data_IF_481520344641
#
_entry.id   IF_481520344641
#
_cell.length_a   1.000
_cell.length_b   1.000
_cell.length_c   1.000
_cell.angle_alpha   90.00
_cell.angle_beta   90.00
_cell.angle_gamma   90.00
#
_symmetry.space_group_name_H-M   'P 1'
#
loop_
_entity.id
_entity.type
_entity.pdbx_description
1 polymer ?
#
# COMPACT_ATOMS: atom_id res chain seq x y z
N UNK A 1 3.25 20.17 -1.53
CA UNK A 1 3.59 18.99 -1.85
C UNK A 1 2.65 18.44 -2.73
N UNK A 2 2.55 18.00 -3.69
CA UNK A 2 1.72 17.52 -5.23
C UNK A 2 1.59 16.07 -4.49
N UNK A 3 0.01 16.09 -4.71
CA UNK A 3 -0.69 14.60 -4.36
C UNK A 3 0.18 14.13 -5.77
N UNK A 4 0.15 12.61 -5.34
CA UNK A 4 0.88 11.82 -6.41
C UNK A 4 -0.35 10.94 -7.66
N UNK A 5 -0.06 11.63 -8.98
CA UNK A 5 -0.55 11.50 -9.74
C UNK A 5 -0.25 10.18 -11.10
N UNK A 6 -1.35 9.31 -11.83
CA UNK A 6 -0.88 9.05 -13.14
C UNK A 6 -1.07 9.64 -13.94
N UNK A 7 -0.08 9.72 -15.22
CA UNK A 7 -1.31 9.98 -16.28
C UNK A 7 -0.65 8.75 -17.43
N UNK A 8 -1.45 8.37 -18.12
CA UNK A 8 -1.38 8.07 -19.60
C UNK A 8 -1.61 5.97 -19.03
N UNK A 9 -2.16 6.05 -18.13
CA UNK A 9 -1.69 4.84 -17.56
C UNK A 9 -2.92 4.20 -17.76
N UNK A 10 -3.36 2.76 -17.99
CA UNK A 10 -4.41 1.61 -17.67
C UNK A 10 -4.93 1.54 -16.68
N UNK A 11 -5.88 1.47 -16.55
CA UNK A 11 -6.49 1.59 -15.09
C UNK A 11 -7.53 0.10 -15.19
N UNK A 12 -6.96 -0.99 -14.13
CA UNK A 12 -8.13 -2.09 -14.25
C UNK A 12 -9.06 -1.88 -13.42
N UNK A 13 -10.40 -2.23 -14.30
CA UNK A 13 -11.67 -1.79 -13.38
C UNK A 13 -11.91 -2.80 -12.26
N UNK A 14 -11.50 -3.81 -12.38
CA UNK A 14 -11.76 -4.92 -11.65
C UNK A 14 -10.93 -4.70 -10.26
N UNK A 15 -11.53 -4.64 -9.04
CA UNK A 15 -10.65 -4.50 -7.82
C UNK A 15 -9.93 -5.78 -7.36
N UNK A 16 -8.99 -5.86 -6.69
CA UNK A 16 -8.30 -6.46 -5.58
C UNK A 16 -9.02 -6.64 -4.51
N UNK A 17 -9.63 -6.89 -3.55
CA UNK A 17 -10.14 -7.00 -2.45
C UNK A 17 -9.96 -8.19 -1.34
N UNK A 18 -9.38 -7.55 -0.09
CA UNK A 18 -8.94 -8.48 0.91
C UNK A 18 -9.58 -8.24 1.85
N UNK A 19 -9.50 -9.24 2.66
CA UNK A 19 -9.87 -9.28 3.89
C UNK A 19 -11.50 -8.72 4.27
N UNK A 20 -12.01 -9.26 3.48
CA UNK A 20 -13.75 -9.08 3.54
C UNK A 20 -14.03 -7.34 3.23
N UNK A 21 -13.00 -6.69 2.12
CA UNK A 21 -13.47 -5.43 1.64
C UNK A 21 -12.76 -4.54 2.68
N UNK A 22 -11.93 -5.14 3.73
CA UNK A 22 -11.62 -4.17 4.47
C UNK A 22 -10.09 -2.92 3.78
N UNK A 23 -9.42 -4.11 2.69
CA UNK A 23 -8.50 -3.15 1.96
C UNK A 23 -9.13 -3.75 0.85
N UNK A 24 -8.73 -2.82 0.16
CA UNK A 24 -9.40 -2.46 -1.88
C UNK A 24 -7.98 -1.63 -2.42
N UNK A 25 -7.76 -2.31 -3.55
CA UNK A 25 -6.91 -1.86 -4.50
C UNK A 25 -7.28 -2.03 -5.97
N UNK A 26 -7.00 -1.24 -6.51
CA UNK A 26 -6.96 -1.22 -8.05
C UNK A 26 -5.73 -1.47 -8.60
N UNK A 27 -5.16 -2.05 -9.53
CA UNK A 27 -4.12 -2.13 -10.61
C UNK A 27 -3.88 -0.86 -11.33
N UNK A 28 -3.11 -0.15 -12.01
CA UNK A 28 -2.92 0.76 -12.85
C UNK A 28 -1.80 0.03 -13.63
N UNK A 29 -1.33 0.15 -14.92
CA UNK A 29 -0.31 -0.30 -15.31
C UNK A 29 0.18 0.80 -16.76
N UNK A 30 1.42 0.70 -16.29
CA UNK A 30 2.27 2.53 -16.50
C UNK A 30 2.64 1.59 -18.02
N UNK A 31 3.08 3.00 -18.94
CA UNK A 31 3.58 2.64 -20.05
C UNK A 31 4.86 1.61 -20.62
N UNK A 32 5.94 2.06 -19.22
CA UNK A 32 6.76 0.97 -19.29
C UNK A 32 6.66 -0.60 -18.60
N UNK A 33 5.42 -1.18 -18.78
CA UNK A 33 4.90 -2.45 -18.33
C UNK A 33 4.96 -2.59 -17.05
N UNK A 34 5.61 -1.57 -16.18
CA UNK A 34 5.44 -2.18 -14.73
C UNK A 34 4.17 -1.88 -14.47
N UNK A 35 3.34 -2.23 -12.92
CA UNK A 35 2.74 -2.20 -12.11
C UNK A 35 2.88 -1.40 -11.06
N UNK A 36 1.42 -0.78 -10.93
CA UNK A 36 1.32 -0.06 -9.85
C UNK A 36 0.23 -0.20 -8.65
N UNK A 37 -0.21 -0.33 -7.55
CA UNK A 37 -1.85 -0.48 -6.89
C UNK A 37 -1.86 0.82 -6.32
N UNK A 38 -3.17 1.27 -6.21
CA UNK A 38 -3.71 2.37 -5.77
C UNK A 38 -5.23 1.82 -4.54
N UNK A 39 -4.55 2.14 -3.31
CA UNK A 39 -5.20 1.28 -2.07
C UNK A 39 -5.80 2.36 -0.98
N UNK A 40 -7.01 1.46 -0.73
CA UNK A 40 -7.54 1.94 0.78
C UNK A 40 -7.46 0.94 1.54
N UNK A 41 -7.16 1.08 2.93
CA UNK A 41 -7.21 0.29 4.24
C UNK A 41 -8.12 0.82 5.09
N UNK A 42 -8.78 0.26 5.71
CA UNK A 42 -9.65 0.49 6.38
C UNK A 42 -9.40 0.70 8.03
N UNK A 43 -9.98 0.71 9.02
CA UNK A 43 -9.90 0.49 10.27
C UNK A 43 -9.53 -0.88 10.49
N UNK A 44 -7.98 -1.28 11.09
CA UNK A 44 -8.07 -2.81 11.40
C UNK A 44 -6.39 -3.21 11.57
N UNK A 45 -6.03 -4.16 11.54
CA UNK A 45 -4.99 -4.43 11.66
C UNK A 45 -5.16 -5.92 11.09
N UNK A 46 -4.26 -5.51 9.55
CA UNK A 46 -3.55 -6.64 8.57
C UNK A 46 -2.20 -7.09 8.46
N UNK A 47 -2.16 -8.57 7.81
CA UNK A 47 -0.76 -9.16 7.39
C UNK A 47 -1.13 -8.48 5.58
N UNK A 48 0.11 -8.77 5.23
CA UNK A 48 0.49 -9.11 3.62
C UNK A 48 1.93 -9.61 3.53
N UNK A 49 1.98 -10.60 2.82
CA UNK A 49 2.85 -11.01 2.11
C UNK A 49 3.72 -10.50 1.12
N UNK A 50 4.84 -10.45 0.44
CA UNK A 50 5.45 -9.73 -0.09
C UNK A 50 6.52 -10.99 -1.43
N UNK A 51 6.53 -11.13 -2.35
CA UNK A 51 6.98 -11.33 -3.34
C UNK A 51 8.20 -10.95 -3.92
N UNK A 52 7.83 -9.71 -4.62
CA UNK A 52 9.01 -8.69 -5.13
C UNK A 52 8.98 -7.81 -3.47
N UNK A 53 9.86 -6.83 -4.32
CA UNK A 53 10.07 -5.86 -3.19
C UNK A 53 9.19 -4.45 -3.51
N UNK A 54 8.37 -4.13 -2.34
CA UNK A 54 7.43 -3.24 -2.39
C UNK A 54 7.74 -1.76 -1.66
N UNK A 55 7.34 -1.07 -2.66
CA UNK A 55 7.63 0.88 -1.61
C UNK A 55 5.99 1.31 -1.76
N UNK A 56 6.19 1.11 -0.63
CA UNK A 56 4.44 1.77 0.15
C UNK A 56 4.43 3.42 0.42
N UNK A 57 3.56 4.37 -0.72
CA UNK A 57 3.98 5.32 -0.53
C UNK A 57 2.54 5.78 0.29
N UNK A 58 2.31 6.11 1.60
CA UNK A 58 1.11 6.53 1.93
C UNK A 58 0.11 8.11 1.59
N UNK A 59 -0.88 7.88 1.18
CA UNK A 59 -1.14 9.49 0.35
C UNK A 59 -2.02 10.26 0.89
N UNK A 60 -2.82 9.62 1.97
CA UNK A 60 -3.92 10.35 2.66
C UNK A 60 -4.05 9.21 4.11
N UNK A 61 -4.33 9.73 5.30
CA UNK A 61 -4.18 9.22 6.45
C UNK A 61 -3.43 9.03 7.24
N UNK A 62 -3.49 7.54 7.85
CA UNK A 62 -2.33 7.00 9.04
C UNK A 62 -2.41 6.03 9.17
N UNK A 63 -0.90 5.11 9.36
CA UNK A 63 -0.86 3.79 9.45
C UNK A 63 0.29 3.36 10.98
N UNK A 64 -0.03 2.56 11.10
CA UNK A 64 1.70 2.04 11.39
C UNK A 64 1.55 0.70 10.98
N UNK A 65 3.52 -0.03 10.79
CA UNK A 65 3.22 -0.82 10.22
C UNK A 65 4.71 -1.34 10.91
N UNK A 66 4.99 -2.71 10.89
CA UNK A 66 5.86 -3.72 11.66
C UNK A 66 6.25 -4.61 10.32
N UNK A 67 7.78 -4.45 10.44
CA UNK A 67 8.29 -5.43 8.97
C UNK A 67 7.92 -6.89 9.92
N UNK A 68 8.19 -7.64 8.93
CA UNK A 68 8.39 -9.17 9.50
C UNK A 68 9.60 -9.52 9.80
N UNK A 69 10.16 -9.82 11.33
CA UNK A 69 11.34 -10.21 11.66
C UNK A 69 11.51 -9.33 12.49
N UNK A 70 10.96 -8.63 12.93
CA UNK A 70 11.31 -7.13 13.47
C UNK A 70 9.76 -6.98 14.66
N UNK A 71 10.16 -6.32 15.99
CA UNK A 71 8.97 -5.94 16.73
C UNK A 71 8.66 -4.65 17.07
N UNK A 72 9.44 -3.70 16.58
CA UNK A 72 9.19 -2.65 16.38
C UNK A 72 7.61 -2.05 15.55
N UNK A 73 7.03 -0.88 15.69
CA UNK A 73 5.77 -0.49 15.02
C UNK A 73 6.15 0.90 14.63
N UNK A 74 5.89 1.38 13.25
CA UNK A 74 6.81 2.55 13.30
C UNK A 74 5.27 3.20 12.60
N UNK A 75 5.22 4.40 12.93
CA UNK A 75 4.06 5.48 12.47
C UNK A 75 4.22 6.23 10.79
N UNK A 76 3.54 6.08 9.91
CA UNK A 76 2.79 6.09 8.97
C UNK A 76 2.40 7.23 8.07
N UNK A 77 2.56 8.80 8.20
CA UNK A 77 1.32 9.69 7.64
C UNK A 77 1.45 9.37 6.50
N UNK A 78 0.02 10.61 5.58
CA UNK A 78 0.12 11.21 4.41
C UNK A 78 1.63 11.66 4.15
N UNK A 79 2.90 11.57 2.89
CA UNK A 79 3.75 11.99 2.58
C UNK A 79 4.95 11.31 2.60
N UNK A 80 4.26 10.30 3.68
CA UNK A 80 5.66 9.48 4.12
C UNK A 80 5.49 7.67 3.15
N UNK A 81 6.64 7.32 3.02
CA UNK A 81 6.96 5.78 2.86
C UNK A 81 7.64 4.87 3.88
N UNK A 82 7.24 3.74 3.30
CA UNK A 82 7.96 2.76 3.82
C UNK A 82 8.50 1.25 2.52
N UNK A 83 9.37 0.59 2.70
CA UNK A 83 9.79 -0.34 1.93
C UNK A 83 10.04 -1.32 2.71
N UNK A 84 9.77 -2.42 1.66
CA UNK A 84 9.28 -4.12 2.37
C UNK A 84 10.22 -4.70 1.68
N UNK A 85 11.59 -5.87 2.05
CA UNK A 85 12.00 -6.63 1.03
C UNK A 85 11.13 -7.69 0.49
N UNK A 86 11.77 -7.91 -0.94
CA UNK A 86 10.96 -8.86 -1.21
C UNK A 86 10.79 -10.46 -0.44
N UNK A 87 9.97 -11.66 -0.95
CA UNK A 87 9.36 -12.69 0.08
C UNK A 87 9.88 -12.29 1.77
N UNK A 88 8.97 -11.47 2.21
CA UNK A 88 9.10 -11.60 3.10
C UNK A 88 7.33 -10.43 3.83
N UNK A 89 7.39 -9.60 4.44
CA UNK A 89 5.99 -9.19 4.78
C UNK A 89 5.97 -7.82 5.81
N UNK A 90 4.62 -8.02 6.08
CA UNK A 90 4.50 -6.40 6.73
C UNK A 90 3.17 -6.52 7.76
N UNK A 91 2.83 -6.31 8.66
CA UNK A 91 1.50 -6.19 9.58
C UNK A 91 1.28 -4.55 9.25
N UNK A 92 0.08 -3.95 9.26
CA UNK A 92 -0.14 -2.97 8.75
C UNK A 92 -1.67 -2.65 9.68
N UNK A 93 -1.26 -1.62 10.54
CA UNK A 93 -2.34 -1.25 11.14
C UNK A 93 -3.19 0.28 11.38
N UNK A 94 -4.53 0.42 10.69
CA UNK A 94 -5.02 1.38 11.28
C UNK A 94 -6.48 1.53 12.43
N UNK A 95 -6.00 2.49 12.72
CA UNK A 95 -6.76 3.03 14.27
C UNK A 95 -7.99 3.34 13.67
N UNK A 96 -8.00 4.67 12.74
CA UNK A 96 -9.47 5.50 12.59
C UNK A 96 -8.82 5.93 10.95
N UNK A 97 -10.21 6.29 10.63
CA UNK A 97 -10.28 6.86 9.30
C UNK A 97 -10.02 5.56 8.25
N UNK A 98 -9.35 6.34 7.14
CA UNK A 98 -9.09 5.34 6.06
C UNK A 98 -7.66 5.77 5.35
N UNK A 99 -6.55 4.87 5.55
CA UNK A 99 -5.27 5.22 5.17
C UNK A 99 -5.18 4.67 3.38
N UNK A 100 -4.97 5.53 2.64
CA UNK A 100 -4.33 5.45 0.91
C UNK A 100 -3.54 5.33 0.82
N UNK A 101 -2.82 4.64 -0.30
CA UNK A 101 -1.57 4.15 -0.24
C UNK A 101 -1.27 4.11 -2.31
N UNK A 102 -0.16 3.75 -2.23
CA UNK A 102 0.56 3.64 -3.96
C UNK A 102 1.18 2.61 -3.37
N UNK A 103 1.33 1.57 -3.98
CA UNK A 103 1.96 0.63 -4.38
C UNK A 103 3.09 0.52 -4.91
N UNK A 104 4.41 0.22 -4.77
CA UNK A 104 5.14 0.57 -6.72
C UNK A 104 5.87 -1.21 -6.22
N UNK A 105 5.76 -1.84 -7.17
CA UNK A 105 6.61 -3.28 -6.97
C UNK A 105 8.28 -3.15 -7.72
N UNK A 106 9.16 -3.19 -6.71
CA UNK A 106 10.46 -2.64 -7.60
C UNK A 106 11.27 -3.88 -7.69
#
# INVERSE_FOLDING_TARGET
MSALEFNNVTAVAKANVYFEGKVVSHTILLGDGSKKTLGLIYPGEFHFGTDAPERMDIVAGACRVRLDGTSEWRDYAAGTFFRVPGKSGFDISVAAGIAEYVCSFE
#
